data_IF_304071455522
#
_entry.id   IF_304071455522
#
_cell.length_a   1.000
_cell.length_b   1.000
_cell.length_c   1.000
_cell.angle_alpha   90.00
_cell.angle_beta   90.00
_cell.angle_gamma   90.00
#
_symmetry.space_group_name_H-M   'P 1'
#
loop_
_entity.id
_entity.type
_entity.pdbx_description
1 polymer ?
#
# COMPACT_ATOMS: atom_id res chain seq x y z
N UNK A 1 34.31 -46.42 -28.70
CA UNK A 1 34.53 -44.70 -28.04
C UNK A 1 33.22 -44.69 -27.59
N UNK A 2 33.06 -44.85 -26.43
CA UNK A 2 31.82 -44.09 -25.46
C UNK A 2 31.80 -42.48 -25.57
N UNK A 3 30.66 -41.81 -26.06
CA UNK A 3 30.38 -40.30 -25.87
C UNK A 3 29.85 -40.42 -24.71
N UNK A 4 30.81 -40.06 -23.43
CA UNK A 4 30.40 -39.88 -22.32
C UNK A 4 29.14 -38.79 -22.29
N UNK A 5 27.55 -38.61 -21.79
CA UNK A 5 27.10 -37.44 -22.18
C UNK A 5 27.34 -36.90 -21.23
N UNK A 6 27.73 -35.60 -21.39
CA UNK A 6 27.68 -34.57 -19.88
C UNK A 6 26.53 -34.65 -19.22
N UNK A 7 26.78 -35.35 -17.91
CA UNK A 7 26.06 -34.96 -17.04
C UNK A 7 25.91 -33.69 -16.02
N UNK A 8 25.69 -32.72 -16.95
CA UNK A 8 25.63 -31.14 -16.73
C UNK A 8 24.41 -30.49 -16.94
N UNK A 9 22.82 -31.55 -16.55
CA UNK A 9 21.77 -30.89 -16.44
C UNK A 9 21.31 -31.48 -14.92
N UNK A 10 21.51 -31.53 -14.05
CA UNK A 10 20.80 -30.45 -12.60
C UNK A 10 20.16 -29.82 -13.00
N UNK A 11 18.91 -30.55 -13.38
CA UNK A 11 17.91 -29.43 -13.55
C UNK A 11 17.70 -28.94 -11.96
N UNK A 12 18.30 -27.63 -11.38
CA UNK A 12 17.82 -26.90 -10.04
C UNK A 12 16.15 -27.16 -10.23
N UNK A 13 15.58 -27.61 -9.09
CA UNK A 13 14.12 -27.45 -8.92
C UNK A 13 13.53 -26.43 -9.24
N UNK A 14 12.88 -26.01 -10.85
CA UNK A 14 12.22 -25.24 -10.70
C UNK A 14 11.24 -24.62 -9.40
N UNK A 15 11.95 -23.16 -9.28
CA UNK A 15 11.01 -22.76 -8.20
C UNK A 15 9.49 -22.83 -8.31
N UNK A 16 8.81 -23.09 -6.70
CA UNK A 16 7.24 -23.80 -6.65
C UNK A 16 6.90 -22.58 -7.66
N UNK A 17 5.51 -22.82 -9.05
CA UNK A 17 4.84 -21.82 -9.54
C UNK A 17 4.22 -21.47 -8.61
N UNK A 18 3.90 -19.86 -8.83
CA UNK A 18 2.64 -19.30 -7.97
C UNK A 18 1.16 -20.13 -8.34
N UNK A 19 0.60 -20.39 -7.13
CA UNK A 19 -0.53 -21.17 -7.21
C UNK A 19 -1.63 -20.00 -8.26
N UNK A 20 -2.13 -20.31 -9.06
CA UNK A 20 -3.01 -20.08 -10.23
C UNK A 20 -4.74 -19.36 -9.32
N UNK A 21 -4.80 -18.49 -9.22
CA UNK A 21 -5.80 -17.79 -9.00
C UNK A 21 -7.31 -17.95 -9.35
N UNK A 22 -8.22 -18.53 -8.68
CA UNK A 22 -9.59 -19.02 -9.41
C UNK A 22 -10.49 -17.72 -9.89
N UNK A 23 -11.14 -17.53 -10.73
CA UNK A 23 -12.30 -16.95 -11.17
C UNK A 23 -12.84 -15.59 -10.04
N UNK A 24 -13.31 -16.08 -8.97
CA UNK A 24 -13.74 -15.93 -7.86
C UNK A 24 -12.86 -15.07 -6.82
N UNK A 25 -11.45 -15.48 -6.36
CA UNK A 25 -10.87 -15.16 -5.81
C UNK A 25 -10.06 -13.70 -6.72
N UNK A 26 -10.03 -13.92 -7.92
CA UNK A 26 -9.67 -12.69 -8.81
C UNK A 26 -10.91 -11.15 -8.68
N UNK A 27 -11.88 -11.91 -8.84
CA UNK A 27 -12.62 -11.24 -8.55
C UNK A 27 -13.07 -10.25 -7.32
N UNK A 28 -12.69 -11.43 -6.34
CA UNK A 28 -12.71 -10.51 -4.88
C UNK A 28 -11.11 -10.04 -4.88
N UNK A 29 -10.38 -10.17 -4.85
CA UNK A 29 -9.10 -9.40 -4.95
C UNK A 29 -9.04 -8.10 -5.66
N UNK A 30 -10.27 -7.92 -6.73
CA UNK A 30 -10.46 -7.09 -7.50
C UNK A 30 -11.31 -5.74 -6.86
N UNK A 31 -12.28 -6.68 -5.97
CA UNK A 31 -12.95 -5.84 -4.70
C UNK A 31 -12.42 -5.24 -3.70
N UNK A 32 -11.32 -5.58 -2.94
CA UNK A 32 -10.51 -5.47 -2.46
C UNK A 32 -9.99 -3.88 -2.17
N UNK A 33 -9.58 -3.79 -3.57
CA UNK A 33 -8.57 -2.76 -4.20
C UNK A 33 -9.62 -1.49 -4.63
N UNK A 34 -10.63 -1.60 -4.97
CA UNK A 34 -11.51 -1.08 -5.33
C UNK A 34 -12.48 0.02 -4.43
N UNK A 35 -12.96 -1.41 -3.15
CA UNK A 35 -13.82 -0.85 -2.36
C UNK A 35 -12.52 -0.19 -1.08
N UNK A 36 -11.48 -0.50 -1.04
CA UNK A 36 -10.16 0.43 -0.72
C UNK A 36 -9.91 1.60 -0.43
N UNK A 37 -10.22 2.24 -1.89
CA UNK A 37 -10.54 3.75 -2.37
C UNK A 37 -11.54 4.26 -1.83
N UNK A 38 -12.84 3.93 -1.01
CA UNK A 38 -13.75 4.44 -0.16
C UNK A 38 -13.97 4.55 0.96
N UNK A 39 -13.27 2.76 1.70
CA UNK A 39 -13.50 2.35 2.68
C UNK A 39 -11.97 2.51 3.88
N UNK A 40 -11.32 2.85 2.91
CA UNK A 40 -9.44 2.70 3.40
C UNK A 40 -8.97 1.76 3.73
N UNK A 41 -9.43 1.07 5.15
CA UNK A 41 -8.35 -0.09 5.84
C UNK A 41 -9.60 -1.38 6.11
N UNK A 42 -10.93 -0.57 5.77
CA UNK A 42 -11.76 -1.22 6.43
C UNK A 42 -12.44 -2.42 5.43
N UNK A 43 -12.48 -2.04 4.14
CA UNK A 43 -13.05 -3.50 3.37
C UNK A 43 -11.53 -4.10 3.06
N UNK A 44 -10.77 -4.09 3.09
CA UNK A 44 -9.19 -5.07 3.36
C UNK A 44 -9.09 -5.92 4.52
N UNK A 45 -9.50 -5.31 5.50
CA UNK A 45 -9.79 -5.82 6.56
C UNK A 45 -10.66 -7.08 6.55
N UNK A 46 -11.51 -6.65 6.64
CA UNK A 46 -13.17 -7.58 6.42
C UNK A 46 -12.31 -8.75 5.20
N UNK A 47 -12.16 -8.47 4.14
CA UNK A 47 -11.59 -9.59 3.12
C UNK A 47 -10.57 -10.31 3.68
N UNK A 48 -9.76 -9.73 4.79
CA UNK A 48 -8.45 -10.75 4.95
C UNK A 48 -8.99 -11.69 6.00
N UNK A 49 -10.18 -10.82 7.00
CA UNK A 49 -10.57 -12.13 7.69
C UNK A 49 -11.75 -13.07 7.29
N UNK A 50 -12.18 -12.62 6.56
CA UNK A 50 -13.17 -13.30 6.03
C UNK A 50 -12.77 -14.68 5.21
N UNK A 51 -11.92 -14.10 3.89
CA UNK A 51 -11.63 -14.87 3.18
C UNK A 51 -9.83 -15.83 3.42
N UNK A 52 -9.80 -16.40 4.61
CA UNK A 52 -7.94 -16.52 5.19
C UNK A 52 -7.88 -18.02 4.38
N UNK A 53 -8.81 -18.39 3.96
CA UNK A 53 -8.68 -19.39 2.90
C UNK A 53 -7.57 -19.61 1.48
N UNK A 54 -8.13 -18.42 0.92
CA UNK A 54 -7.45 -17.82 -0.32
C UNK A 54 -6.31 -16.75 0.30
N UNK A 55 -5.22 -18.11 -0.50
CA UNK A 55 -4.02 -17.28 -0.12
C UNK A 55 -3.85 -15.65 -1.20
N UNK A 56 -4.73 -15.84 -2.29
CA UNK A 56 -4.29 -14.83 -3.15
C UNK A 56 -5.15 -12.87 -2.76
N UNK A 57 -6.53 -13.80 -2.17
CA UNK A 57 -7.45 -12.64 -1.75
C UNK A 57 -6.61 -11.79 -0.16
N UNK A 58 -5.78 -13.43 0.19
CA UNK A 58 -5.02 -12.24 1.44
C UNK A 58 -3.94 -11.68 1.05
N UNK A 59 -3.13 -11.87 0.22
CA UNK A 59 -2.16 -10.82 -0.15
C UNK A 59 -2.71 -9.85 -0.78
N UNK A 60 -3.95 -9.48 -1.57
CA UNK A 60 -4.05 -8.43 -1.87
C UNK A 60 -4.50 -7.42 -0.59
N UNK A 61 -5.47 -8.00 0.28
CA UNK A 61 -5.82 -7.17 1.51
C UNK A 61 -4.69 -6.73 2.47
N UNK A 62 -4.00 -8.07 2.34
CA UNK A 62 -2.74 -7.30 3.82
C UNK A 62 -1.92 -6.18 2.80
N UNK A 63 -1.42 -6.17 2.17
CA UNK A 63 -1.10 -4.88 0.80
C UNK A 63 -1.67 -3.66 1.03
N UNK A 64 -2.65 -3.89 0.91
CA UNK A 64 -3.88 -2.70 0.94
C UNK A 64 -3.96 -2.47 2.16
N UNK A 65 -4.07 -3.12 3.12
CA UNK A 65 -3.81 -2.64 4.74
C UNK A 65 -2.61 -1.98 5.31
N UNK A 66 -1.72 -3.04 4.97
CA UNK A 66 -0.47 -2.16 5.20
C UNK A 66 -0.42 -0.98 5.07
N UNK A 67 -0.32 -0.65 3.73
CA UNK A 67 -0.12 0.09 2.65
C UNK A 67 -1.14 1.71 3.32
N UNK A 68 -2.00 1.53 3.87
CA UNK A 68 -3.20 2.30 4.57
C UNK A 68 -2.78 2.84 5.90
N UNK A 69 -2.49 1.68 6.37
CA UNK A 69 -1.87 2.14 8.11
C UNK A 69 -0.91 2.83 7.89
N UNK A 70 0.48 2.49 7.15
CA UNK A 70 1.29 3.32 6.82
C UNK A 70 1.36 4.55 6.48
N UNK A 71 0.54 4.68 5.14
CA UNK A 71 -0.11 6.19 4.54
C UNK A 71 -0.66 6.92 5.94
N UNK A 72 -1.46 6.80 6.81
CA UNK A 72 -2.48 6.71 8.07
C UNK A 72 -1.09 7.15 9.05
N UNK A 73 -0.40 6.54 9.27
CA UNK A 73 0.89 7.18 10.22
C UNK A 73 1.43 8.22 9.82
N UNK A 74 2.04 7.81 8.53
CA UNK A 74 3.12 9.14 8.08
C UNK A 74 1.57 10.52 7.93
N UNK A 75 0.85 10.47 7.41
CA UNK A 75 -0.25 11.59 7.54
C UNK A 75 -0.02 12.11 8.79
N UNK A 76 -1.01 11.21 10.15
CA UNK A 76 -0.92 11.95 10.91
C UNK A 76 0.15 12.67 11.99
N UNK A 77 1.36 11.74 11.97
CA UNK A 77 2.64 12.58 11.86
C UNK A 77 2.86 13.89 11.30
N UNK A 78 2.75 14.01 10.57
CA UNK A 78 2.72 15.18 9.04
C UNK A 78 1.92 16.03 9.72
N UNK A 79 0.71 16.18 10.12
CA UNK A 79 -0.80 16.26 10.50
C UNK A 79 0.24 17.53 12.31
N UNK A 80 0.86 16.22 13.22
CA UNK A 80 0.94 16.52 14.30
C UNK A 80 1.75 18.04 14.19
N UNK A 81 3.06 17.58 13.35
CA UNK A 81 4.43 18.70 12.97
C UNK A 81 3.84 19.63 12.64
N UNK A 82 2.50 19.79 11.57
CA UNK A 82 1.94 21.34 11.49
C UNK A 82 1.51 21.85 11.92
N UNK A 83 0.62 20.97 13.31
CA UNK A 83 -0.06 21.76 14.52
C UNK A 83 0.82 22.20 15.10
N UNK A 84 1.73 21.87 15.72
CA UNK A 84 2.86 21.93 16.95
C UNK A 84 3.33 23.26 15.80
N UNK A 85 3.72 23.45 14.27
CA UNK A 85 4.33 24.32 14.12
C UNK A 85 3.69 25.76 13.80
N UNK A 86 1.80 25.71 13.50
CA UNK A 86 0.94 26.44 13.29
C UNK A 86 0.63 27.29 14.98
N UNK A 87 0.94 26.00 15.94
CA UNK A 87 0.52 26.62 17.54
C UNK A 87 1.55 27.78 17.74
N UNK A 88 2.77 27.26 17.21
CA UNK A 88 4.35 28.31 17.50
C UNK A 88 4.19 29.27 17.24
N UNK A 89 4.17 29.62 15.50
CA UNK A 89 3.57 31.19 15.25
C UNK A 89 2.88 31.51 15.75
N UNK A 90 1.74 30.70 15.85
CA UNK A 90 0.23 31.72 16.91
C UNK A 90 1.05 32.64 18.05
N UNK A 91 1.49 31.72 19.05
CA UNK A 91 2.42 31.97 20.58
C UNK A 91 3.29 32.82 20.15
N UNK A 92 4.10 32.86 19.30
CA UNK A 92 5.27 33.72 19.01
C UNK A 92 4.63 35.22 18.79
N UNK A 93 3.92 34.96 18.00
CA UNK A 93 3.66 36.70 17.72
C UNK A 93 2.09 37.08 17.79
N UNK A 94 2.41 38.00 18.96
CA UNK A 94 0.82 37.88 20.30
C UNK A 94 -0.25 39.09 19.08
N UNK A 95 -1.19 38.73 19.36
CA UNK A 95 -2.11 39.70 18.52
C UNK A 95 -2.04 41.04 18.46
N UNK A 96 -1.32 41.60 18.98
CA UNK A 96 -1.50 42.92 19.56
C UNK A 96 -1.59 44.43 17.86
N UNK A 97 -1.36 43.84 17.39
CA UNK A 97 -2.15 44.85 16.24
C UNK A 97 -3.09 44.10 15.18
N UNK A 98 -4.32 45.02 14.98
CA UNK A 98 -5.33 44.70 14.59
C UNK A 98 -5.30 44.55 13.11
N UNK A 99 -4.20 44.90 12.43
CA UNK A 99 -4.20 44.74 11.15
C UNK A 99 -3.22 43.59 10.56
N UNK A 100 -2.69 42.96 11.47
CA UNK A 100 -1.98 41.76 10.85
C UNK A 100 -2.21 41.00 10.53
N UNK A 101 -2.09 40.23 8.75
CA UNK A 101 -2.29 39.40 8.26
C UNK A 101 -2.08 37.90 8.34
N UNK A 102 -2.19 36.53 8.54
CA UNK A 102 -1.52 35.81 8.86
C UNK A 102 -0.08 35.76 8.46
N UNK A 103 0.86 35.25 9.60
CA UNK A 103 1.97 34.77 8.43
C UNK A 103 1.95 33.83 7.27
N UNK A 104 3.11 34.48 6.59
CA UNK A 104 3.02 33.81 5.16
C UNK A 104 3.42 32.06 5.42
N UNK A 105 4.12 31.95 6.42
CA UNK A 105 4.36 30.38 6.97
C UNK A 105 2.99 29.87 7.07
N UNK A 106 2.14 30.14 7.33
CA UNK A 106 0.55 29.72 7.95
C UNK A 106 0.12 29.30 6.83
N UNK A 107 -0.45 30.24 5.66
CA UNK A 107 -0.38 29.48 4.01
C UNK A 107 0.66 28.67 3.77
N UNK A 108 1.86 28.78 3.73
CA UNK A 108 2.75 27.66 3.31
C UNK A 108 2.28 26.41 4.02
N UNK A 109 2.24 25.72 5.55
CA UNK A 109 1.97 25.15 6.02
C UNK A 109 0.46 24.15 5.74
N UNK A 110 -0.59 25.20 5.15
CA UNK A 110 -1.38 24.83 5.29
C UNK A 110 -1.59 24.04 3.84
N UNK A 111 -1.02 24.85 3.12
CA UNK A 111 -0.88 24.09 1.31
C UNK A 111 -0.10 23.13 1.07
N UNK A 112 0.70 22.99 2.21
CA UNK A 112 1.84 21.52 1.89
C UNK A 112 1.29 20.27 2.86
N UNK A 113 0.10 20.69 3.74
CA UNK A 113 -0.90 19.75 4.10
C UNK A 113 -1.96 19.00 3.13
N UNK A 114 -2.74 20.25 2.57
CA UNK A 114 -3.19 19.99 1.45
C UNK A 114 -2.78 19.37 0.09
N UNK A 115 -1.73 19.88 -0.19
CA UNK A 115 -1.00 19.23 -1.15
C UNK A 115 -0.43 17.94 -1.19
N UNK A 116 -0.24 17.32 0.60
CA UNK A 116 -0.03 16.28 0.78
C UNK A 116 -1.75 15.43 0.92
N UNK A 117 -2.26 15.61 1.57
CA UNK A 117 -3.72 15.45 1.55
C UNK A 117 -4.26 14.90 0.02
N UNK A 118 -4.67 15.59 -0.95
CA UNK A 118 -4.79 15.81 -2.21
C UNK A 118 -3.78 14.64 -3.22
N UNK A 119 -2.84 14.94 -2.60
CA UNK A 119 -2.07 14.20 -3.79
C UNK A 119 -1.98 12.62 -3.23
N UNK A 120 -1.98 12.69 -1.96
CA UNK A 120 -1.89 11.05 -1.35
C UNK A 120 -3.50 10.47 -1.76
N UNK A 121 -4.39 10.95 -1.71
CA UNK A 121 -5.45 10.60 -1.85
C UNK A 121 -5.67 10.15 -3.47
N UNK A 122 -5.07 11.18 -4.55
CA UNK A 122 -5.18 10.83 -5.96
C UNK A 122 -4.11 9.93 -6.14
N UNK A 123 -2.80 9.22 -5.46
CA UNK A 123 -2.04 8.31 -5.43
C UNK A 123 -2.48 7.16 -5.29
N UNK A 124 -3.58 6.96 -3.92
CA UNK A 124 -4.20 5.72 -3.37
C UNK A 124 -4.97 5.12 -4.72
N UNK A 125 -5.67 6.83 -5.48
CA UNK A 125 -7.13 6.04 -6.63
C UNK A 125 -6.22 5.27 -7.68
N UNK A 126 -4.85 6.29 -8.05
CA UNK A 126 -4.26 5.17 -8.69
C UNK A 126 -3.95 3.86 -8.66
N UNK A 127 -3.15 3.52 -7.53
CA UNK A 127 -2.80 2.35 -6.99
C UNK A 127 -3.98 1.51 -6.99
N UNK A 128 -5.16 1.55 -6.36
CA UNK A 128 -6.21 1.32 -5.98
C UNK A 128 -6.76 0.30 -7.50
N UNK A 129 -6.92 1.49 -8.41
CA UNK A 129 -7.56 0.97 -9.72
C UNK A 129 -6.25 -0.13 -10.20
N UNK A 130 -4.85 0.38 -10.57
CA UNK A 130 -3.88 -0.24 -11.01
C UNK A 130 -4.07 -1.85 -11.00
N UNK A 131 -3.67 -1.57 -9.35
CA UNK A 131 -3.63 -3.10 -8.23
C UNK A 131 -4.91 -3.86 -8.31
N UNK A 132 -6.39 -3.23 -8.71
CA UNK A 132 -7.05 -3.63 -9.14
C UNK A 132 -7.65 -4.67 -10.35
N UNK A 133 -7.15 -4.10 -11.50
CA UNK A 133 -6.72 -4.48 -12.99
C UNK A 133 -5.79 -5.82 -13.09
N UNK A 134 -4.64 -5.75 -12.27
CA UNK A 134 -3.51 -6.65 -12.33
C UNK A 134 -4.12 -7.70 -11.13
N UNK A 135 -5.07 -7.53 -10.26
CA UNK A 135 -5.97 -8.65 -9.15
C UNK A 135 -6.67 -9.24 -10.42
N UNK A 136 -7.93 -8.61 -11.22
CA UNK A 136 -8.63 -9.19 -11.97
C UNK A 136 -8.12 -10.32 -13.33
N UNK A 137 -6.50 -9.58 -14.03
CA UNK A 137 -5.52 -10.47 -14.32
C UNK A 137 -5.28 -11.87 -13.64
N UNK A 138 -5.36 -11.85 -12.61
CA UNK A 138 -4.80 -13.16 -11.37
C UNK A 138 -2.86 -13.09 -11.28
N UNK A 139 -2.66 -11.49 -11.44
CA UNK A 139 -1.65 -11.17 -11.19
C UNK A 139 -1.15 -11.43 -10.15
N UNK A 140 0.16 -11.54 -9.52
CA UNK A 140 0.66 -11.50 -7.51
C UNK A 140 1.33 -10.11 -8.10
N UNK A 141 0.89 -9.37 -7.99
CA UNK A 141 1.06 -7.71 -8.12
C UNK A 141 1.48 -7.36 -6.50
N UNK A 142 2.90 -6.89 -6.75
CA UNK A 142 3.82 -6.57 -5.45
C UNK A 142 3.39 -5.19 -5.22
N UNK A 143 3.19 -4.30 -4.16
CA UNK A 143 3.02 -3.31 -4.17
C UNK A 143 4.58 -2.81 -3.68
N UNK A 144 4.95 -1.67 -4.09
CA UNK A 144 5.81 -1.18 -3.84
C UNK A 144 6.62 -1.06 -2.12
N UNK A 145 7.80 -1.04 -1.82
CA UNK A 145 8.26 -1.92 -0.58
C UNK A 145 7.52 -2.65 -0.07
N UNK A 146 6.58 -3.16 -0.32
CA UNK A 146 5.48 -3.60 0.98
C UNK A 146 5.29 -5.28 0.31
N UNK A 147 5.26 -5.09 -1.05
CA UNK A 147 4.74 -6.20 -1.39
C UNK A 147 5.68 -7.78 -1.33
N UNK A 148 6.60 -7.74 -1.00
CA UNK A 148 7.85 -8.26 -0.59
C UNK A 148 7.99 -9.13 0.47
N UNK A 149 7.35 -8.09 1.62
CA UNK A 149 7.07 -8.37 2.88
C UNK A 149 6.06 -9.23 3.03
N UNK A 150 4.98 -8.74 2.62
CA UNK A 150 3.60 -9.49 2.39
C UNK A 150 3.61 -11.00 1.31
N UNK A 151 4.36 -10.98 0.34
CA UNK A 151 4.72 -12.40 -0.14
C UNK A 151 5.28 -13.31 0.56
N UNK A 152 6.42 -13.11 1.26
CA UNK A 152 7.18 -14.09 2.25
C UNK A 152 6.44 -14.48 3.35
N UNK A 153 5.67 -13.94 3.91
CA UNK A 153 4.38 -13.87 4.84
C UNK A 153 3.49 -15.12 4.41
N UNK A 154 2.89 -14.90 3.41
CA UNK A 154 1.74 -15.32 2.78
C UNK A 154 2.24 -17.07 2.14
N UNK A 155 3.21 -16.87 1.42
CA UNK A 155 3.75 -17.58 0.60
C UNK A 155 5.10 -18.03 1.14
N UNK A 156 6.12 -18.44 2.49
CA UNK A 156 7.07 -18.36 2.95
C UNK A 156 8.15 -19.76 2.18
N UNK A 157 7.14 -20.82 1.66
CA UNK A 157 8.26 -21.75 0.69
C UNK A 157 8.76 -21.27 0.02
N UNK A 158 8.15 -19.89 -1.00
CA UNK A 158 8.92 -19.54 -2.16
C UNK A 158 9.81 -18.15 -1.88
N UNK A 159 9.92 -18.12 -0.95
CA UNK A 159 10.47 -16.79 -0.42
C UNK A 159 12.32 -17.36 0.10
N UNK A 160 12.74 -18.66 -0.22
CA UNK A 160 13.87 -18.98 -0.09
C UNK A 160 14.99 -19.91 -1.20
N UNK A 161 14.55 -19.02 -2.32
CA UNK A 161 14.62 -18.97 -3.67
C UNK A 161 15.68 -18.21 -3.91
#
# INVERSE_FOLDING_TARGET
>A
MDIEKPEFMTTAPLPPAMPVPTQDERTMALLVNVLAIFSSFLAPLIFYLVKKDSRFVSFYSLQVLIWHAAYAMIFFVGMIIAFIFMFSTIVTHPHNAPDQAPPLAFFGVFGLVWLWGVGGWVLNLVLGIVYAIKANQGEWARFPVIGDFVLRKILPEQSIS
#
